data_IF_839408969321
#
_entry.id   IF_839408969321
#
_cell.length_a   1.000
_cell.length_b   1.000
_cell.length_c   1.000
_cell.angle_alpha   90.00
_cell.angle_beta   90.00
_cell.angle_gamma   90.00
#
_symmetry.space_group_name_H-M   'P 1'
#
loop_
_entity.id
_entity.type
_entity.pdbx_description
1 polymer ?
#
# COMPACT_ATOMS: atom_id res chain seq x y z
N UNK A 1 -74.88 -38.10 1.91
CA UNK A 1 -74.11 -37.25 0.57
C UNK A 1 -72.32 -37.88 1.43
N UNK A 2 -72.31 -38.82 1.49
CA UNK A 2 -71.21 -39.85 0.66
C UNK A 2 -70.21 -39.48 -0.45
N UNK A 3 -68.83 -39.21 -0.11
CA UNK A 3 -68.36 -40.82 -0.44
C UNK A 3 -67.15 -41.23 0.37
N UNK A 4 -66.72 -42.08 0.63
CA UNK A 4 -65.56 -42.57 1.13
C UNK A 4 -64.63 -43.10 -0.09
N UNK A 5 -63.43 -43.71 0.19
CA UNK A 5 -62.80 -44.82 -0.08
C UNK A 5 -60.83 -44.20 -0.04
N UNK A 6 -60.68 -44.59 1.25
CA UNK A 6 -59.77 -46.21 1.30
C UNK A 6 -58.75 -46.27 -0.21
N UNK A 7 -57.97 -47.03 -0.21
CA UNK A 7 -57.04 -47.24 0.76
C UNK A 7 -55.89 -48.46 -0.14
N UNK A 8 -54.33 -48.09 0.43
CA UNK A 8 -53.62 -49.67 -0.04
C UNK A 8 -52.50 -49.36 -0.39
N UNK A 9 -51.61 -49.69 0.78
CA UNK A 9 -49.73 -49.72 0.57
C UNK A 9 -49.81 -51.33 0.80
N UNK A 10 -49.02 -51.84 0.42
CA UNK A 10 -47.31 -52.26 0.41
C UNK A 10 -46.74 -53.23 -0.05
N UNK A 11 -45.13 -53.27 -0.49
CA UNK A 11 -44.13 -53.95 -0.43
C UNK A 11 -44.10 -54.99 -1.71
N UNK A 12 -43.04 -55.57 -2.46
CA UNK A 12 -41.48 -55.57 -2.11
C UNK A 12 -40.60 -56.34 -3.15
N UNK A 13 -39.32 -57.15 -3.28
CA UNK A 13 -38.39 -56.83 -3.71
C UNK A 13 -38.53 -57.64 -5.23
N UNK A 14 -36.64 -57.56 -5.93
CA UNK A 14 -36.13 -57.89 -6.64
C UNK A 14 -34.83 -57.58 -7.55
N UNK A 15 -34.05 -58.53 -6.42
CA UNK A 15 -32.62 -58.42 -6.80
C UNK A 15 -32.51 -59.13 -7.88
N UNK A 16 -31.09 -58.72 -8.60
CA UNK A 16 -30.04 -59.52 -9.24
C UNK A 16 -28.61 -58.38 -9.66
N UNK A 17 -27.69 -58.79 -9.14
CA UNK A 17 -26.00 -58.67 -9.79
C UNK A 17 -25.39 -59.78 -10.61
N UNK A 18 -23.96 -59.90 -11.01
CA UNK A 18 -23.11 -58.86 -11.55
C UNK A 18 -22.95 -59.13 -12.63
N UNK A 19 -22.05 -58.85 -13.67
CA UNK A 19 -21.21 -59.11 -14.86
C UNK A 19 -19.67 -58.06 -14.87
N UNK A 20 -19.27 -59.63 -14.80
CA UNK A 20 -17.71 -59.54 -14.94
C UNK A 20 -16.98 -59.22 -16.04
N UNK A 21 -15.84 -58.42 -15.70
CA UNK A 21 -14.74 -58.46 -16.62
C UNK A 21 -14.36 -58.41 -18.06
N UNK A 22 -13.46 -58.10 -18.80
CA UNK A 22 -11.87 -58.76 -18.66
C UNK A 22 -10.72 -58.19 -18.27
N UNK A 23 -9.57 -58.37 -17.62
CA UNK A 23 -8.43 -57.83 -17.66
C UNK A 23 -7.48 -57.80 -19.28
N UNK A 24 -6.56 -56.62 -18.80
CA UNK A 24 -5.63 -57.55 -19.61
C UNK A 24 -4.20 -56.92 -19.16
N UNK A 25 -3.12 -57.64 -18.84
CA UNK A 25 -2.19 -57.68 -17.77
C UNK A 25 -1.00 -57.27 -18.87
N UNK A 26 -0.07 -56.79 -18.15
CA UNK A 26 1.27 -56.82 -17.89
C UNK A 26 2.23 -56.22 -19.53
N UNK A 27 3.18 -54.96 -19.36
CA UNK A 27 4.43 -55.23 -19.17
C UNK A 27 5.33 -54.07 -18.63
N UNK A 28 5.90 -54.84 -17.92
CA UNK A 28 7.55 -54.42 -16.83
C UNK A 28 8.34 -54.34 -18.45
N UNK A 29 9.15 -53.27 -18.28
CA UNK A 29 10.37 -52.63 -18.76
C UNK A 29 11.64 -52.10 -18.10
N UNK A 30 12.05 -52.75 -17.52
CA UNK A 30 13.45 -51.94 -16.64
C UNK A 30 14.05 -50.43 -17.15
N UNK A 31 15.11 -49.99 -16.85
CA UNK A 31 15.45 -48.58 -17.18
C UNK A 31 16.74 -48.61 -18.50
N UNK A 32 17.24 -47.80 -18.47
CA UNK A 32 18.84 -47.47 -18.06
C UNK A 32 19.32 -46.19 -17.13
N UNK A 33 19.52 -46.14 -16.11
CA UNK A 33 20.16 -44.66 -15.81
C UNK A 33 20.91 -44.00 -16.59
N UNK A 34 20.86 -42.24 -16.57
CA UNK A 34 22.03 -41.17 -17.18
C UNK A 34 21.78 -40.72 -16.00
N UNK A 35 22.85 -40.08 -15.30
CA UNK A 35 23.80 -39.45 -14.37
C UNK A 35 23.16 -38.08 -15.14
N UNK A 36 22.42 -36.72 -14.44
CA UNK A 36 22.68 -35.36 -14.48
C UNK A 36 22.43 -34.57 -13.21
N UNK A 37 23.94 -34.31 -13.14
CA UNK A 37 24.85 -33.64 -11.78
C UNK A 37 23.71 -31.71 -11.93
N UNK A 38 23.23 -31.66 -11.63
CA UNK A 38 22.73 -30.37 -11.00
C UNK A 38 23.73 -29.87 -9.39
N UNK A 39 24.39 -29.23 -10.01
CA UNK A 39 25.34 -28.24 -8.80
C UNK A 39 24.52 -27.47 -7.68
N UNK A 40 24.98 -27.79 -6.82
CA UNK A 40 24.46 -26.93 -5.69
C UNK A 40 25.80 -26.09 -5.53
N UNK A 41 24.72 -23.96 -5.53
CA UNK A 41 25.54 -23.25 -5.12
C UNK A 41 25.48 -22.92 -3.85
N UNK A 42 25.84 -22.02 -3.01
CA UNK A 42 26.25 -22.16 -1.87
C UNK A 42 25.59 -21.31 -1.04
N UNK A 43 24.61 -21.27 -0.09
CA UNK A 43 23.79 -20.25 1.53
C UNK A 43 25.65 -19.63 1.61
N UNK A 44 26.08 -18.43 1.63
CA UNK A 44 26.38 -17.56 2.43
C UNK A 44 25.73 -16.66 3.22
N UNK A 45 25.68 -16.94 4.17
CA UNK A 45 25.31 -16.43 5.84
C UNK A 45 26.16 -14.73 6.12
N UNK A 46 25.62 -13.93 6.69
CA UNK A 46 26.26 -13.00 7.13
C UNK A 46 25.49 -12.39 7.92
N UNK A 47 26.27 -13.11 9.44
CA UNK A 47 25.39 -12.58 10.57
C UNK A 47 25.47 -11.12 10.81
N UNK A 48 24.05 -10.39 11.27
CA UNK A 48 24.61 -9.04 12.52
C UNK A 48 23.77 -9.41 13.65
N UNK A 49 24.69 -9.38 14.28
CA UNK A 49 24.51 -9.49 15.66
C UNK A 49 23.76 -8.43 16.44
N UNK A 50 22.86 -8.61 17.47
CA UNK A 50 22.39 -7.93 18.20
C UNK A 50 22.76 -7.16 18.97
N UNK A 51 21.57 -6.28 19.61
CA UNK A 51 21.66 -5.46 20.99
C UNK A 51 20.58 -5.81 21.38
N UNK A 52 19.56 -5.80 22.53
CA UNK A 52 18.60 -5.83 23.04
C UNK A 52 17.80 -4.49 23.75
N UNK A 53 16.87 -4.23 23.57
CA UNK A 53 15.54 -3.10 24.04
C UNK A 53 15.52 -3.77 25.20
N UNK A 54 15.80 -3.09 26.28
CA UNK A 54 15.21 -3.08 28.23
C UNK A 54 14.30 -2.47 28.16
N UNK A 55 12.57 -2.89 28.21
CA UNK A 55 11.58 -2.22 29.29
C UNK A 55 12.26 -2.34 30.76
N UNK A 56 11.91 -1.16 31.56
CA UNK A 56 11.54 -1.08 33.02
C UNK A 56 10.83 -0.19 33.13
N UNK A 57 9.10 -0.75 33.64
CA UNK A 57 8.46 0.40 34.19
C UNK A 57 8.95 0.40 35.83
N UNK A 58 8.42 1.22 36.38
CA UNK A 58 8.54 2.04 37.87
C UNK A 58 8.09 3.56 38.06
N UNK A 59 7.05 4.21 38.52
CA UNK A 59 6.31 3.94 39.11
C UNK A 59 6.74 4.64 40.58
N UNK A 60 5.85 5.91 40.68
CA UNK A 60 5.60 6.43 41.83
C UNK A 60 6.64 6.74 43.26
N UNK A 61 5.60 8.07 43.44
CA UNK A 61 5.83 9.15 44.81
C UNK A 61 6.93 9.34 45.74
N UNK A 62 6.93 10.81 46.38
CA UNK A 62 7.06 11.58 47.33
C UNK A 62 8.43 12.43 47.02
N UNK A 63 8.37 13.36 47.59
CA UNK A 63 7.67 14.56 47.88
C UNK A 63 8.80 16.21 48.20
N UNK A 64 7.46 17.24 48.56
CA UNK A 64 8.39 18.40 49.42
C UNK A 64 9.16 19.45 49.07
N UNK A 65 8.73 20.29 48.73
CA UNK A 65 9.09 21.88 49.02
C UNK A 65 9.37 22.11 50.39
N UNK A 66 9.99 22.53 51.16
CA UNK A 66 10.05 23.98 51.53
C UNK A 66 11.61 25.00 51.42
N UNK A 67 11.39 26.58 50.75
CA UNK A 67 12.17 27.52 51.53
C UNK A 67 12.97 27.39 52.95
N UNK A 68 14.19 28.01 52.83
CA UNK A 68 14.40 29.31 53.52
C UNK A 68 16.04 29.65 53.69
N UNK A 69 16.32 30.55 54.00
CA UNK A 69 17.52 31.37 54.94
C UNK A 69 18.21 31.32 55.31
N UNK A 70 19.10 32.86 54.26
CA UNK A 70 20.54 33.58 54.90
C UNK A 70 20.76 33.09 56.30
N UNK A 71 22.28 33.60 56.06
CA UNK A 71 23.14 33.73 57.04
C UNK A 71 24.15 34.23 56.92
N UNK A 72 25.37 34.79 57.40
CA UNK A 72 26.53 35.25 57.95
C UNK A 72 28.13 34.64 57.62
N UNK A 73 28.78 35.42 57.32
CA UNK A 73 30.04 36.81 57.78
C UNK A 73 31.31 35.59 58.20
N UNK A 74 32.80 36.19 58.97
CA UNK A 74 33.25 37.91 58.36
C UNK A 74 34.69 37.87 57.54
N UNK A 75 35.02 39.24 57.74
CA UNK A 75 35.84 39.70 58.14
C UNK A 75 37.57 39.61 57.24
N UNK A 76 37.84 41.00 56.42
CA UNK A 76 38.41 41.75 56.79
C UNK A 76 39.78 41.80 56.71
N UNK A 77 41.35 42.45 56.02
CA UNK A 77 42.23 43.16 56.50
C UNK A 77 43.14 44.12 55.91
N UNK A 78 42.26 45.74 56.37
CA UNK A 78 42.89 46.46 56.17
C UNK A 78 44.18 47.03 55.38
N UNK A 79 44.18 48.50 54.97
CA UNK A 79 45.68 48.92 54.52
C UNK A 79 46.07 50.27 53.44
N UNK A 80 44.90 51.21 54.02
CA UNK A 80 45.53 52.57 53.42
C UNK A 80 46.77 53.60 54.07
N UNK A 81 47.54 54.29 53.23
CA UNK A 81 47.25 55.62 52.31
C UNK A 81 48.13 56.05 51.30
N UNK A 82 47.97 56.37 50.72
CA UNK A 82 49.48 57.15 49.61
C UNK A 82 49.26 58.04 48.15
N UNK A 83 48.59 59.45 49.03
CA UNK A 83 49.22 60.78 48.48
C UNK A 83 49.06 60.92 47.08
N UNK A 84 48.49 62.38 46.96
CA UNK A 84 47.99 63.07 46.00
C UNK A 84 48.89 64.07 44.61
N UNK A 85 48.60 63.66 43.55
CA UNK A 85 49.62 64.64 42.56
C UNK A 85 48.04 65.34 41.73
N UNK A 86 48.30 66.51 41.48
CA UNK A 86 47.64 67.67 40.30
C UNK A 86 48.40 67.05 38.96
N UNK A 87 47.47 67.70 37.62
CA UNK A 87 47.52 68.57 36.91
C UNK A 87 46.60 68.12 35.27
N UNK A 88 45.69 69.08 35.35
CA UNK A 88 45.66 69.84 33.50
C UNK A 88 44.57 68.69 32.80
N UNK A 89 43.92 69.81 32.05
CA UNK A 89 42.54 68.98 30.97
C UNK A 89 43.31 68.69 29.26
N UNK A 90 42.91 67.22 29.27
CA UNK A 90 43.29 67.03 28.02
C UNK A 90 42.05 66.78 26.90
N UNK A 91 41.88 67.34 26.22
CA UNK A 91 40.51 67.12 24.78
C UNK A 91 40.18 65.89 25.09
N UNK A 92 38.86 66.14 24.99
CA UNK A 92 38.09 64.73 24.59
C UNK A 92 38.55 64.50 23.23
N UNK A 93 39.05 62.99 23.32
CA UNK A 93 38.78 62.48 21.85
C UNK A 93 37.43 61.68 21.86
N UNK A 94 36.25 61.54 20.91
CA UNK A 94 35.65 61.09 20.98
C UNK A 94 35.84 59.19 20.02
N UNK A 95 36.95 58.82 20.65
CA UNK A 95 37.25 57.41 20.27
C UNK A 95 36.72 56.73 21.32
N UNK A 96 35.39 56.68 21.55
CA UNK A 96 34.56 55.84 22.29
C UNK A 96 35.31 54.26 22.69
N UNK A 97 35.73 53.74 23.04
CA UNK A 97 36.20 52.18 23.60
C UNK A 97 35.05 51.29 23.21
N UNK A 98 35.30 50.78 22.04
CA UNK A 98 34.35 49.74 22.01
C UNK A 98 35.82 48.79 22.86
N UNK A 99 35.13 47.95 23.32
CA UNK A 99 36.03 46.61 24.53
C UNK A 99 35.80 45.97 22.81
N UNK A 100 36.74 44.81 23.34
CA UNK A 100 36.56 43.50 22.17
C UNK A 100 35.39 42.70 21.77
N UNK A 101 34.25 42.63 22.55
CA UNK A 101 32.83 42.47 22.77
C UNK A 101 32.03 43.44 21.48
N UNK A 102 32.42 44.68 21.49
CA UNK A 102 31.70 45.10 20.15
C UNK A 102 31.92 45.05 18.95
N UNK A 103 33.47 44.76 18.45
CA UNK A 103 34.05 44.57 17.55
C UNK A 103 33.11 43.17 17.26
N UNK A 104 33.14 41.77 18.06
CA UNK A 104 32.55 40.86 17.60
C UNK A 104 31.57 40.77 17.47
N UNK A 105 30.66 41.75 18.07
CA UNK A 105 28.80 42.04 17.91
C UNK A 105 28.60 42.02 16.49
N UNK A 106 29.54 43.23 16.15
CA UNK A 106 29.64 43.86 14.81
C UNK A 106 29.81 42.72 13.36
N UNK A 107 30.81 42.10 13.70
CA UNK A 107 31.49 41.21 12.77
C UNK A 107 30.83 39.86 12.41
N UNK A 108 29.81 39.78 13.72
CA UNK A 108 28.76 38.13 13.40
C UNK A 108 27.21 39.61 13.08
N UNK A 109 27.00 40.64 13.44
CA UNK A 109 25.96 40.60 12.43
C UNK A 109 26.17 40.91 10.98
N UNK A 110 26.88 41.43 10.66
CA UNK A 110 27.68 41.55 9.23
C UNK A 110 27.76 39.93 8.88
N UNK A 111 27.96 39.44 9.26
CA UNK A 111 28.36 37.64 8.21
C UNK A 111 26.69 37.17 8.54
N UNK A 112 25.84 37.29 9.23
CA UNK A 112 24.23 36.94 9.35
C UNK A 112 23.77 37.84 8.26
N UNK A 113 24.12 39.20 8.19
CA UNK A 113 23.46 40.05 6.93
C UNK A 113 24.49 39.39 5.84
N UNK A 114 25.21 39.19 5.53
CA UNK A 114 26.08 38.55 4.49
C UNK A 114 25.44 36.97 4.01
N UNK A 115 25.24 36.55 4.54
CA UNK A 115 24.42 34.99 4.88
C UNK A 115 22.70 35.03 4.22
N UNK A 116 22.01 36.06 4.79
CA UNK A 116 20.77 36.74 4.83
C UNK A 116 20.71 37.54 3.15
N UNK A 117 21.83 38.02 2.98
CA UNK A 117 21.87 38.59 1.29
C UNK A 117 22.39 37.55 0.41
N UNK A 118 23.17 36.52 0.67
CA UNK A 118 23.77 35.55 -0.09
C UNK A 118 22.53 34.58 -0.25
N UNK A 119 21.34 34.64 1.36
CA UNK A 119 19.94 33.24 0.73
C UNK A 119 19.01 33.92 -0.20
N UNK A 120 18.70 35.27 -0.10
CA UNK A 120 17.95 35.67 -0.67
C UNK A 120 18.47 36.23 -2.33
N UNK A 121 19.98 36.34 -2.52
CA UNK A 121 20.13 36.53 -3.91
C UNK A 121 20.19 35.10 -4.67
N UNK A 122 20.68 34.17 -4.03
CA UNK A 122 20.90 32.61 -4.00
C UNK A 122 19.34 31.95 -4.42
N UNK A 123 18.54 32.69 -3.69
CA UNK A 123 16.83 32.40 -3.85
C UNK A 123 16.38 32.75 -5.60
N UNK A 124 16.71 33.83 -5.39
CA UNK A 124 16.08 34.97 -6.77
C UNK A 124 16.63 34.46 -8.07
N UNK A 125 18.17 34.25 -7.79
CA UNK A 125 18.83 33.64 -9.24
C UNK A 125 18.30 32.05 -9.35
N UNK A 126 18.44 31.26 -8.22
CA UNK A 126 17.49 29.74 -8.46
C UNK A 126 15.84 29.93 -9.19
N UNK A 127 15.72 30.81 -8.61
CA UNK A 127 13.50 31.40 -9.47
C UNK A 127 14.16 31.79 -10.74
N UNK A 128 14.39 32.36 -11.25
CA UNK A 128 15.21 32.82 -12.83
C UNK A 128 15.77 32.08 -13.57
N UNK A 129 16.88 30.73 -12.61
CA UNK A 129 17.39 30.24 -13.45
C UNK A 129 16.40 28.83 -14.14
N UNK A 130 15.90 28.57 -13.00
CA UNK A 130 14.77 27.32 -13.32
C UNK A 130 13.22 27.52 -13.54
N UNK A 131 12.99 27.80 -14.92
CA UNK A 131 11.42 27.75 -15.11
C UNK A 131 10.82 26.56 -14.78
N UNK A 132 10.83 25.70 -14.04
CA UNK A 132 10.96 25.04 -13.22
C UNK A 132 10.44 25.50 -11.57
N UNK A 133 9.48 26.08 -11.49
CA UNK A 133 9.83 26.69 -9.89
C UNK A 133 9.12 25.28 -8.85
N UNK A 134 8.98 25.35 -8.12
CA UNK A 134 8.05 24.80 -6.45
C UNK A 134 6.65 24.74 -7.35
N UNK A 135 6.28 25.68 -8.16
CA UNK A 135 5.08 25.47 -8.60
C UNK A 135 4.37 24.15 -9.65
N UNK A 136 5.64 23.22 -9.94
CA UNK A 136 5.53 22.28 -10.76
C UNK A 136 5.07 20.71 -9.82
N UNK A 137 5.31 21.05 -8.55
CA UNK A 137 5.17 19.89 -7.84
C UNK A 137 3.75 20.41 -7.00
N UNK A 138 3.47 21.18 -7.06
CA UNK A 138 1.95 21.67 -6.53
C UNK A 138 1.05 21.51 -7.79
N UNK A 139 1.19 21.78 -9.52
CA UNK A 139 -0.14 22.14 -10.09
C UNK A 139 -0.24 20.57 -10.08
N UNK A 140 -2.00 21.11 -9.84
CA UNK A 140 -2.48 19.55 -9.72
C UNK A 140 -3.33 18.98 -11.30
N UNK A 141 -2.44 17.98 -11.07
CA UNK A 141 -2.95 17.47 -12.37
C UNK A 141 -4.28 17.31 -12.80
N UNK A 142 -4.34 17.20 -14.16
CA UNK A 142 -5.44 17.30 -15.31
C UNK A 142 -6.63 15.78 -14.68
N UNK A 143 -8.18 16.29 -14.35
CA UNK A 143 -8.76 15.50 -14.10
C UNK A 143 -8.72 13.84 -14.32
N UNK A 144 -8.51 14.07 -15.84
CA UNK A 144 -7.75 12.61 -16.70
C UNK A 144 -6.69 11.78 -16.33
N UNK A 145 -5.71 13.00 -15.79
CA UNK A 145 -4.48 12.43 -15.96
C UNK A 145 -4.95 10.80 -15.33
N UNK A 146 -3.45 10.13 -15.31
CA UNK A 146 -3.59 8.83 -14.37
C UNK A 146 -3.59 8.68 -13.14
N UNK A 147 -2.81 10.08 -12.14
CA UNK A 147 -3.14 10.42 -10.81
C UNK A 147 -4.38 10.46 -10.53
N UNK A 148 -5.11 11.16 -10.95
CA UNK A 148 -6.13 11.60 -10.60
C UNK A 148 -7.03 10.23 -11.13
N UNK A 149 -6.97 9.62 -12.11
CA UNK A 149 -7.87 8.10 -12.05
C UNK A 149 -7.65 7.05 -11.37
N UNK A 150 -6.45 6.82 -10.95
CA UNK A 150 -5.88 5.93 -10.19
C UNK A 150 -6.54 6.08 -8.57
N UNK A 151 -6.07 7.65 -7.86
CA UNK A 151 -6.43 7.59 -6.82
C UNK A 151 -8.52 7.81 -6.66
N UNK A 152 -9.09 8.00 -7.60
CA UNK A 152 -10.21 7.71 -7.91
C UNK A 152 -10.52 6.34 -7.39
N UNK A 153 -10.47 5.21 -8.62
CA UNK A 153 -10.36 4.45 -8.81
C UNK A 153 -10.18 3.12 -7.78
N UNK A 154 -9.35 3.30 -7.26
CA UNK A 154 -7.97 2.65 -6.15
C UNK A 154 -8.78 2.78 -4.75
N UNK A 155 -9.21 4.30 -4.68
CA UNK A 155 -10.23 4.51 -3.63
C UNK A 155 -11.24 3.89 -3.31
N UNK A 156 -12.03 3.06 -4.80
CA UNK A 156 -13.75 2.38 -4.60
C UNK A 156 -13.01 1.18 -4.86
N UNK A 157 -11.92 0.75 -5.43
CA UNK A 157 -10.90 -0.54 -5.45
C UNK A 157 -11.17 -0.84 -3.79
N UNK A 158 -10.14 0.01 -2.82
CA UNK A 158 -10.03 -0.28 -1.47
C UNK A 158 -11.05 -0.73 -0.73
N UNK A 159 -12.41 0.21 -0.50
CA UNK A 159 -13.45 0.81 0.04
C UNK A 159 -14.20 -0.91 0.01
N UNK A 160 -14.37 -1.48 -1.28
CA UNK A 160 -14.43 -3.15 -1.08
C UNK A 160 -13.34 -4.33 0.22
N UNK A 161 -12.47 -3.96 -0.77
CA UNK A 161 -11.41 -4.57 0.73
C UNK A 161 -11.48 -4.89 2.05
N UNK A 162 -11.95 -3.10 2.32
CA UNK A 162 -12.15 -3.06 3.80
C UNK A 162 -13.46 -3.66 4.16
N UNK A 163 -14.29 -3.32 3.23
CA UNK A 163 -15.56 -4.60 3.65
C UNK A 163 -15.67 -5.74 3.69
N UNK A 164 -14.97 -6.02 3.11
CA UNK A 164 -14.62 -7.65 2.94
C UNK A 164 -13.83 -8.16 4.12
N UNK A 165 -12.81 -7.03 4.48
CA UNK A 165 -12.23 -7.02 5.63
C UNK A 165 -13.03 -8.01 6.86
N UNK A 166 -13.62 -6.11 7.12
CA UNK A 166 -14.60 -6.21 8.22
C UNK A 166 -16.01 -7.32 8.44
N UNK A 167 -16.24 -7.89 7.50
CA UNK A 167 -17.17 -8.99 7.31
C UNK A 167 -16.51 -10.43 7.40
N UNK A 168 -15.28 -10.45 7.30
CA UNK A 168 -14.47 -11.41 7.93
C UNK A 168 -13.80 -11.27 9.34
N UNK A 169 -13.66 -10.20 10.05
CA UNK A 169 -13.48 -9.93 11.62
C UNK A 169 -14.91 -10.18 11.82
N UNK A 170 -16.13 -9.96 11.79
CA UNK A 170 -16.78 -10.25 12.12
C UNK A 170 -17.36 -12.11 11.93
N UNK A 171 -17.07 -12.63 11.18
CA UNK A 171 -17.56 -13.83 11.01
C UNK A 171 -16.60 -15.24 11.54
N UNK A 172 -15.40 -14.53 11.54
CA UNK A 172 -14.39 -15.87 11.86
C UNK A 172 -14.19 -16.08 13.67
N UNK A 173 -13.97 -17.38 13.48
CA UNK A 173 -13.20 -17.76 15.36
C UNK A 173 -11.95 -17.84 14.67
N UNK A 174 -11.13 -17.71 13.68
CA UNK A 174 -9.75 -17.55 13.74
C UNK A 174 -9.25 -16.75 14.01
N UNK A 175 -8.01 -16.76 14.56
CA UNK A 175 -7.59 -14.98 15.29
C UNK A 175 -6.28 -14.91 14.04
N UNK A 176 -6.00 -15.79 13.17
CA UNK A 176 -4.89 -15.34 12.31
C UNK A 176 -5.70 -15.25 11.38
N UNK A 177 -6.79 -15.19 11.06
CA UNK A 177 -7.71 -14.71 9.86
C UNK A 177 -8.29 -13.03 10.13
N UNK A 178 -8.64 -13.34 11.35
CA UNK A 178 -8.88 -11.85 11.92
C UNK A 178 -7.65 -11.01 12.30
N UNK A 179 -6.58 -11.13 12.43
CA UNK A 179 -5.55 -10.42 12.32
C UNK A 179 -4.99 -10.04 11.17
N UNK A 180 -5.11 -10.96 9.91
CA UNK A 180 -4.53 -10.24 8.39
C UNK A 180 -6.04 -9.45 8.00
N UNK A 181 -7.10 -9.66 8.55
CA UNK A 181 -7.99 -9.05 7.93
C UNK A 181 -7.77 -7.51 8.41
N UNK A 182 -8.16 -7.35 10.22
CA UNK A 182 -7.72 -5.77 10.29
C UNK A 182 -6.65 -5.36 9.97
N UNK A 183 -5.32 -6.17 9.74
CA UNK A 183 -4.40 -5.86 8.90
C UNK A 183 -4.28 -4.97 7.94
N UNK A 184 -5.02 -5.52 6.89
CA UNK A 184 -5.88 -5.26 5.02
C UNK A 184 -6.82 -3.62 5.40
N UNK A 185 -7.47 -4.30 6.19
CA UNK A 185 -8.50 -3.03 6.68
C UNK A 185 -7.80 -1.73 7.18
N UNK A 186 -7.00 -1.74 8.08
CA UNK A 186 -6.22 -0.57 8.31
C UNK A 186 -5.11 -0.27 7.58
N UNK A 187 -4.92 -0.77 6.71
CA UNK A 187 -3.51 -0.16 5.39
C UNK A 187 -4.37 0.21 4.60
N UNK A 188 -5.29 -0.40 3.97
CA UNK A 188 -6.35 0.18 3.19
C UNK A 188 -7.00 1.20 3.34
N UNK A 189 -7.49 1.21 4.20
CA UNK A 189 -8.20 2.74 5.10
C UNK A 189 -6.76 4.03 4.92
N UNK A 190 -6.20 3.83 5.79
CA UNK A 190 -4.77 5.05 5.17
C UNK A 190 -4.55 5.46 3.60
N UNK A 191 -4.26 4.09 3.13
CA UNK A 191 -4.52 4.27 1.52
C UNK A 191 -5.39 5.32 0.66
N UNK A 192 -6.27 5.09 1.39
CA UNK A 192 -7.74 5.65 0.74
C UNK A 192 -7.62 6.80 1.40
N UNK A 193 -7.47 7.33 2.73
CA UNK A 193 -7.33 8.82 2.98
C UNK A 193 -6.16 9.52 2.28
N UNK A 194 -4.79 8.94 2.17
CA UNK A 194 -4.31 9.56 1.04
C UNK A 194 -4.77 9.60 0.00
N UNK A 195 -5.03 9.04 -0.65
CA UNK A 195 -6.02 9.58 -2.38
C UNK A 195 -6.60 10.66 -2.02
N UNK A 196 -7.77 10.69 -1.01
CA UNK A 196 -8.79 11.61 -0.51
C UNK A 196 -8.25 12.85 -0.60
N UNK A 197 -6.94 12.96 0.07
CA UNK A 197 -6.19 14.09 0.73
C UNK A 197 -5.37 14.92 -0.85
N UNK A 198 -5.00 14.03 -1.59
CA UNK A 198 -4.34 14.23 -2.76
C UNK A 198 -5.84 15.08 -3.82
N UNK A 199 -6.63 14.01 -3.94
CA UNK A 199 -8.24 14.58 -4.93
C UNK A 199 -8.64 15.92 -4.68
N UNK A 200 -8.42 16.50 -2.23
CA UNK A 200 -8.62 17.36 -1.64
C UNK A 200 -7.83 18.40 -2.45
N UNK A 201 -6.71 18.04 -2.06
CA UNK A 201 -5.08 19.33 -2.67
C UNK A 201 -5.24 19.55 -3.88
N UNK A 202 -5.94 18.88 -4.84
CA UNK A 202 -5.85 19.19 -6.42
C UNK A 202 -7.29 19.67 -6.74
N UNK A 203 -8.04 19.89 -6.04
CA UNK A 203 -9.29 20.52 -5.83
C UNK A 203 -9.97 19.29 -7.16
N UNK A 204 -9.74 18.26 -7.11
CA UNK A 204 -10.40 17.79 -7.91
C UNK A 204 -11.71 16.85 -7.53
N UNK A 205 -13.23 16.21 -8.09
CA UNK A 205 -13.77 15.81 -7.43
C UNK A 205 -13.68 14.06 -7.09
N UNK A 206 -13.95 13.46 -5.70
CA UNK A 206 -13.91 11.94 -5.70
C UNK A 206 -13.91 11.11 -6.29
N UNK A 207 -15.37 11.73 -7.02
CA UNK A 207 -16.11 10.96 -7.94
C UNK A 207 -16.14 11.31 -9.45
N UNK A 208 -16.18 11.03 -10.47
CA UNK A 208 -16.30 11.47 -12.03
C UNK A 208 -17.16 10.62 -12.77
N UNK A 209 -18.27 10.73 -13.22
CA UNK A 209 -19.38 9.88 -14.03
C UNK A 209 -18.38 9.50 -15.74
N UNK A 210 -18.37 8.29 -15.65
CA UNK A 210 -17.43 7.61 -17.07
C UNK A 210 -17.10 6.01 -16.78
N UNK A 211 -16.58 5.60 -17.86
CA UNK A 211 -16.08 4.47 -17.48
C UNK A 211 -15.19 4.19 -16.46
N UNK A 212 -14.44 3.58 -15.96
CA UNK A 212 -14.00 2.88 -15.19
C UNK A 212 -12.73 2.43 -15.71
N UNK A 213 -11.09 2.82 -15.16
CA UNK A 213 -10.18 2.53 -15.84
C UNK A 213 -10.04 3.41 -17.29
N UNK A 214 -10.58 4.61 -17.47
CA UNK A 214 -10.28 4.85 -18.28
C UNK A 214 -8.55 5.76 -18.84
N UNK A 215 -8.60 5.91 -17.41
CA UNK A 215 -7.00 6.44 -17.66
C UNK A 215 -6.15 5.73 -17.51
N UNK A 216 -6.12 4.22 -17.56
CA UNK A 216 -4.96 3.06 -18.44
C UNK A 216 -5.23 2.75 -19.67
N UNK A 217 -5.94 3.88 -20.70
CA UNK A 217 -6.37 3.62 -21.88
C UNK A 217 -5.27 4.60 -22.85
N UNK A 218 -4.57 5.83 -22.03
CA UNK A 218 -3.75 7.03 -22.46
C UNK A 218 -2.37 6.62 -22.78
N UNK A 219 -1.76 5.78 -22.34
CA UNK A 219 -0.56 5.06 -22.40
C UNK A 219 -0.35 4.30 -23.28
N UNK A 220 -0.21 4.61 -24.84
CA UNK A 220 0.22 3.73 -25.62
C UNK A 220 1.05 2.86 -25.33
N UNK A 221 1.06 1.36 -24.99
CA UNK A 221 1.43 0.35 -26.34
C UNK A 221 0.41 -1.05 -25.10
N UNK A 222 0.76 -1.92 -26.41
CA UNK A 222 -0.99 -2.87 -26.30
C UNK A 222 -0.62 -4.06 -25.17
N UNK A 223 -1.81 -4.03 -24.53
CA UNK A 223 -2.09 -5.16 -23.95
C UNK A 223 -3.07 -6.11 -24.80
N UNK A 224 -3.25 -6.46 -25.80
CA UNK A 224 -3.76 -7.14 -26.47
C UNK A 224 -2.78 -8.41 -27.07
N UNK A 225 -1.79 -7.75 -26.84
CA UNK A 225 -0.34 -9.39 -27.04
C UNK A 225 -0.23 -10.47 -25.60
N UNK A 226 -1.15 -10.48 -24.99
CA UNK A 226 -1.03 -11.99 -24.16
C UNK A 226 -1.62 -12.74 -25.01
N UNK A 227 -2.15 -13.30 -25.85
CA UNK A 227 -2.06 -15.09 -26.35
C UNK A 227 -1.92 -15.01 -27.99
N UNK A 228 -1.65 -16.44 -28.26
CA UNK A 228 -0.95 -16.84 -29.63
C UNK A 228 0.53 -17.05 -30.02
N UNK A 229 1.56 -17.97 -29.11
CA UNK A 229 1.68 -18.44 -30.34
C UNK A 229 1.65 -19.53 -31.15
N UNK A 230 1.40 -19.01 -32.34
CA UNK A 230 1.24 -19.94 -33.44
C UNK A 230 2.05 -19.39 -34.89
N UNK A 231 2.83 -20.30 -35.46
CA UNK A 231 3.71 -20.32 -36.53
C UNK A 231 3.04 -19.79 -37.77
N UNK A 232 3.81 -18.82 -39.05
CA UNK A 232 2.81 -17.83 -39.99
C UNK A 232 3.27 -19.37 -40.87
N UNK A 233 2.23 -20.01 -41.20
CA UNK A 233 1.89 -20.70 -42.85
C UNK A 233 0.91 -19.72 -43.88
N UNK A 234 1.29 -20.40 -44.80
CA UNK A 234 1.63 -19.21 -46.71
C UNK A 234 -0.05 -19.76 -46.55
N UNK A 235 -0.96 -18.65 -47.84
CA UNK A 235 -1.23 -18.55 -48.76
C UNK A 235 -2.79 -19.16 -49.12
N UNK A 236 -3.78 -18.70 -49.48
CA UNK A 236 -4.84 -19.05 -50.29
C UNK A 236 -6.53 -18.53 -50.14
N UNK A 237 -7.04 -18.41 -51.13
CA UNK A 237 -8.27 -17.52 -51.54
C UNK A 237 -9.55 -17.72 -50.72
N UNK A 238 -10.49 -17.08 -50.34
CA UNK A 238 -12.07 -16.90 -50.62
C UNK A 238 -13.14 -18.01 -50.26
N UNK A 239 -13.76 -18.37 -49.67
CA UNK A 239 -15.15 -18.97 -49.98
C UNK A 239 -15.85 -18.50 -48.58
N UNK A 240 -16.99 -17.86 -48.90
CA UNK A 240 -17.90 -17.95 -47.95
C UNK A 240 -18.77 -19.33 -47.04
N UNK A 241 -18.77 -19.20 -45.67
CA UNK A 241 -19.42 -20.45 -44.90
C UNK A 241 -19.91 -19.89 -43.50
N UNK A 242 -21.56 -19.65 -43.81
CA UNK A 242 -22.14 -19.53 -42.20
C UNK A 242 -22.41 -20.53 -41.10
N UNK A 243 -22.12 -19.66 -39.92
CA UNK A 243 -22.47 -20.82 -38.64
C UNK A 243 -21.56 -20.32 -37.83
N UNK A 244 -21.77 -19.75 -36.87
CA UNK A 244 -21.76 -19.61 -35.34
C UNK A 244 -22.31 -18.54 -34.36
N UNK A 245 -23.16 -19.07 -33.76
CA UNK A 245 -23.22 -17.91 -32.10
C UNK A 245 -23.62 -16.77 -32.54
N UNK A 246 -24.86 -16.57 -31.95
CA UNK A 246 -25.27 -14.99 -31.40
C UNK A 246 -24.85 -15.38 -29.90
N UNK A 247 -23.74 -14.67 -29.75
CA UNK A 247 -23.38 -14.77 -28.30
C UNK A 247 -24.49 -13.68 -27.69
N UNK A 248 -25.59 -13.75 -26.96
CA UNK A 248 -26.16 -12.83 -26.37
C UNK A 248 -25.51 -11.88 -25.33
N UNK A 249 -25.60 -10.90 -26.06
CA UNK A 249 -24.77 -9.57 -25.12
C UNK A 249 -25.90 -9.72 -23.76
N UNK A 250 -25.76 -10.16 -22.61
CA UNK A 250 -26.26 -9.59 -21.36
C UNK A 250 -26.45 -8.43 -20.90
N UNK A 251 -27.84 -7.67 -21.33
CA UNK A 251 -28.04 -6.41 -21.23
C UNK A 251 -28.12 -6.70 -19.71
N UNK A 252 -27.47 -6.39 -18.94
CA UNK A 252 -26.82 -5.84 -17.44
C UNK A 252 -26.03 -4.54 -17.45
N UNK A 253 -26.31 -3.75 -17.28
CA UNK A 253 -26.11 -2.06 -17.57
C UNK A 253 -24.82 -2.49 -16.18
N UNK A 254 -24.31 -3.29 -15.82
CA UNK A 254 -23.14 -3.02 -14.56
C UNK A 254 -21.77 -2.63 -15.45
N UNK A 255 -21.47 -1.26 -15.09
CA UNK A 255 -20.34 -0.96 -15.50
C UNK A 255 -19.21 -1.76 -15.26
N UNK A 256 -18.78 -1.64 -16.18
CA UNK A 256 -17.39 -2.72 -16.10
C UNK A 256 -17.04 -2.99 -14.56
N UNK A 257 -16.53 -4.04 -14.26
CA UNK A 257 -15.85 -3.76 -12.29
C UNK A 257 -14.63 -3.55 -12.54
N UNK A 258 -14.18 -2.88 -11.99
CA UNK A 258 -12.34 -2.97 -11.87
C UNK A 258 -11.98 -4.49 -11.96
N UNK A 259 -10.86 -4.51 -12.25
CA UNK A 259 -10.06 -5.90 -12.08
C UNK A 259 -10.13 -6.48 -10.99
N UNK A 260 -10.42 -7.78 -10.43
CA UNK A 260 -10.54 -8.11 -9.22
C UNK A 260 -11.61 -8.36 -8.10
N UNK A 261 -12.41 -6.78 -8.31
CA UNK A 261 -13.65 -6.92 -7.49
C UNK A 261 -14.71 -8.12 -7.49
N UNK A 262 -14.85 -8.17 -6.60
CA UNK A 262 -16.15 -9.09 -5.94
C UNK A 262 -17.34 -8.34 -6.37
N UNK A 263 -17.84 -9.22 -7.14
CA UNK A 263 -19.68 -8.75 -7.45
C UNK A 263 -20.57 -9.22 -6.13
N UNK A 264 -21.63 -8.39 -6.29
CA UNK A 264 -22.78 -8.17 -5.33
C UNK A 264 -22.94 -9.63 -4.64
N UNK A 265 -23.27 -10.64 -5.48
CA UNK A 265 -23.89 -11.72 -5.20
C UNK A 265 -22.33 -12.58 -4.15
N UNK A 266 -21.31 -12.38 -4.54
CA UNK A 266 -20.11 -12.86 -3.85
C UNK A 266 -19.70 -12.05 -2.45
N UNK A 267 -20.03 -10.79 -2.29
CA UNK A 267 -19.84 -9.66 -1.40
C UNK A 267 -21.98 -10.08 -0.31
N UNK A 268 -22.32 -10.48 -0.75
CA UNK A 268 -23.49 -10.78 -0.20
C UNK A 268 -23.78 -12.18 0.44
N UNK A 269 -22.79 -13.31 -0.37
CA UNK A 269 -22.34 -14.66 0.26
C UNK A 269 -21.27 -14.20 1.32
N UNK A 270 -20.60 -13.96 0.91
CA UNK A 270 -19.55 -13.45 2.11
C UNK A 270 -19.82 -13.04 3.86
N UNK A 271 -20.74 -11.95 3.43
CA UNK A 271 -21.18 -11.70 4.53
C UNK A 271 -22.02 -12.57 5.07
N UNK A 272 -22.83 -13.34 4.54
CA UNK A 272 -23.54 -15.03 5.14
C UNK A 272 -22.64 -15.90 5.95
N UNK A 273 -21.75 -16.04 5.28
CA UNK A 273 -20.88 -17.43 5.97
C UNK A 273 -20.08 -17.05 7.15
N UNK A 274 -19.88 -18.16 7.85
CA UNK A 274 -19.14 -18.32 9.71
C UNK A 274 -18.33 -18.84 9.65
N UNK A 275 -17.51 -18.79 10.21
CA UNK A 275 -16.03 -20.12 10.56
C UNK A 275 -15.23 -20.48 9.36
N UNK A 276 -14.72 -21.12 9.34
CA UNK A 276 -14.11 -21.55 8.60
C UNK A 276 -14.08 -21.51 6.82
N UNK A 277 -16.05 -21.68 6.74
CA UNK A 277 -16.32 -21.24 5.41
C UNK A 277 -15.68 -20.05 5.16
N UNK A 278 -16.43 -18.74 5.92
CA UNK A 278 -16.12 -17.47 5.86
C UNK A 278 -14.66 -17.29 5.91
N UNK A 279 -13.94 -17.91 6.19
CA UNK A 279 -12.07 -17.60 6.24
C UNK A 279 -11.43 -18.36 4.99
N UNK A 280 -12.44 -19.46 4.32
CA UNK A 280 -11.38 -19.84 2.86
C UNK A 280 -12.11 -18.89 2.14
N UNK A 281 -13.51 -18.11 2.06
CA UNK A 281 -14.17 -17.35 0.59
C UNK A 281 -13.33 -16.01 1.16
N UNK A 282 -13.32 -15.12 2.47
CA UNK A 282 -12.39 -14.34 2.61
C UNK A 282 -11.05 -14.04 1.64
N UNK A 283 -10.47 -15.21 1.73
CA UNK A 283 -8.71 -15.41 1.70
C UNK A 283 -8.77 -15.59 0.12
N UNK A 284 -9.97 -16.37 -0.64
CA UNK A 284 -10.19 -16.46 -1.96
C UNK A 284 -10.41 -15.27 -2.74
N UNK A 285 -11.53 -14.58 -2.35
CA UNK A 285 -11.77 -12.73 -3.01
C UNK A 285 -10.59 -11.87 -2.51
N UNK A 286 -10.09 -12.14 -1.53
CA UNK A 286 -8.97 -11.14 -1.22
C UNK A 286 -7.90 -11.42 -2.20
N UNK A 287 -7.84 -12.08 -2.12
CA UNK A 287 -6.31 -13.11 -3.03
C UNK A 287 -6.56 -12.18 -4.69
N UNK A 288 -8.02 -12.52 -5.02
CA UNK A 288 -8.10 -12.31 -6.38
C UNK A 288 -8.33 -10.94 -6.39
N UNK A 289 -8.74 -10.37 -5.51
CA UNK A 289 -8.70 -8.69 -5.23
C UNK A 289 -7.61 -8.25 -5.21
N UNK A 290 -6.98 -8.08 -4.66
CA UNK A 290 -5.59 -7.85 -4.78
C UNK A 290 -4.51 -7.93 -5.81
N UNK A 291 -4.94 -9.21 -6.73
CA UNK A 291 -4.47 -9.33 -8.23
C UNK A 291 -5.04 -8.49 -9.55
N UNK A 292 -6.61 -8.19 -8.71
CA UNK A 292 -6.58 -6.66 -9.99
C UNK A 292 -6.17 -6.04 -9.25
N UNK A 293 -5.59 -5.18 -8.15
CA UNK A 293 -5.12 -4.05 -8.07
C UNK A 293 -3.79 -3.98 -8.70
N UNK A 294 -3.27 -4.91 -8.76
CA UNK A 294 -1.58 -5.44 -9.65
C UNK A 294 -1.77 -4.31 -10.53
N UNK A 295 -2.56 -4.64 -11.52
CA UNK A 295 -2.13 -4.16 -12.95
C UNK A 295 -2.29 -2.70 -12.53
N UNK A 296 -3.49 -2.32 -12.09
CA UNK A 296 -3.64 -0.59 -11.66
C UNK A 296 -2.47 -0.39 -11.46
N UNK A 297 -2.11 -0.54 -10.31
CA UNK A 297 -0.73 -0.01 -9.44
C UNK A 297 0.41 -0.42 -10.50
N UNK A 298 0.85 -1.00 -11.21
CA UNK A 298 1.80 -1.28 -11.82
C UNK A 298 1.58 -0.11 -12.78
N UNK A 299 0.36 0.16 -13.44
CA UNK A 299 0.27 1.23 -14.58
C UNK A 299 0.59 2.14 -13.80
N UNK A 300 -0.01 2.81 -12.52
CA UNK A 300 0.78 3.73 -12.13
C UNK A 300 1.47 4.38 -11.66
N UNK A 301 2.38 3.36 -11.20
CA UNK A 301 3.92 3.01 -10.87
C UNK A 301 4.49 4.12 -12.35
N UNK A 302 4.26 3.42 -13.76
CA UNK A 302 4.56 3.41 -14.78
C UNK A 302 4.56 4.63 -15.71
N UNK A 303 3.47 5.38 -15.15
CA UNK A 303 2.88 6.39 -16.09
C UNK A 303 2.00 7.32 -15.15
N UNK A 304 2.17 7.56 -14.02
CA UNK A 304 1.55 8.69 -13.35
C UNK A 304 2.80 9.79 -13.20
N UNK A 305 2.40 10.91 -13.61
CA UNK A 305 3.09 12.22 -13.82
C UNK A 305 3.08 12.66 -12.70
N UNK A 306 3.09 12.33 -11.22
CA UNK A 306 3.54 12.83 -9.86
C UNK A 306 3.77 11.93 -9.39
N UNK A 307 5.37 11.87 -9.04
CA UNK A 307 6.33 11.36 -8.53
C UNK A 307 5.63 10.65 -7.00
N UNK A 308 5.16 11.40 -6.57
CA UNK A 308 4.46 10.75 -5.20
C UNK A 308 3.53 9.74 -5.35
N UNK A 309 2.43 9.70 -6.55
CA UNK A 309 1.56 8.92 -6.95
C UNK A 309 1.87 8.14 -7.50
N UNK A 310 3.05 7.95 -8.26
CA UNK A 310 4.31 6.88 -8.78
C UNK A 310 4.41 5.38 -7.25
N UNK A 311 5.53 6.63 -6.75
CA UNK A 311 6.39 6.08 -5.70
C UNK A 311 5.26 5.18 -4.41
N UNK A 312 3.90 5.79 -4.56
CA UNK A 312 3.19 4.93 -3.36
C UNK A 312 2.08 3.89 -3.94
N UNK A 313 1.92 3.75 -5.65
CA UNK A 313 1.38 3.03 -5.76
C UNK A 313 2.51 1.38 -5.79
N UNK A 314 4.01 2.26 -6.15
CA UNK A 314 4.94 1.04 -6.21
C UNK A 314 5.19 0.41 -5.01
N UNK A 315 4.88 1.14 -3.48
CA UNK A 315 4.87 0.79 -2.46
C UNK A 315 3.71 -0.35 -2.13
N UNK A 316 2.22 0.07 -2.36
CA UNK A 316 1.27 -0.40 -1.99
C UNK A 316 1.52 -1.98 -3.42
N UNK A 317 1.85 -1.89 -4.22
CA UNK A 317 1.99 -3.05 -5.11
C UNK A 317 3.10 -4.06 -4.09
N UNK A 318 4.24 -3.38 -3.71
CA UNK A 318 4.79 -4.46 -2.72
C UNK A 318 4.20 -5.42 -2.17
N UNK A 319 3.51 -4.18 -1.03
CA UNK A 319 2.77 -4.72 0.22
C UNK A 319 1.51 -5.42 0.00
N UNK A 320 0.63 -5.64 -1.08
CA UNK A 320 -0.07 -6.43 -1.86
C UNK A 320 0.47 -7.74 -2.06
N UNK A 321 1.44 -7.83 -2.49
CA UNK A 321 2.42 -8.68 -3.08
C UNK A 321 2.65 -9.85 -2.13
N UNK A 322 2.77 -9.30 -0.95
CA UNK A 322 3.32 -9.34 0.31
C UNK A 322 1.98 -10.22 0.90
N UNK A 323 0.85 -9.52 1.09
CA UNK A 323 -0.32 -9.86 1.48
C UNK A 323 -1.10 -11.16 0.86
N UNK A 324 -0.52 -11.24 -0.65
CA UNK A 324 -0.75 -12.80 -1.35
C UNK A 324 -0.41 -13.78 -1.00
N UNK A 325 0.83 -13.46 -0.95
CA UNK A 325 1.79 -14.55 -0.42
C UNK A 325 1.67 -15.21 0.99
N UNK A 326 1.27 -14.34 2.04
CA UNK A 326 0.75 -14.82 3.09
C UNK A 326 -1.30 -15.15 3.48
N UNK A 327 -1.84 -14.88 2.36
CA UNK A 327 -3.01 -15.57 2.50
C UNK A 327 -3.39 -16.62 1.41
N UNK A 328 -2.48 -17.20 0.62
CA UNK A 328 -1.90 -18.59 -0.72
C UNK A 328 -1.95 -19.42 0.51
N UNK A 329 -0.69 -19.10 1.48
CA UNK A 329 -0.47 -19.43 2.42
C UNK A 329 -1.46 -20.12 3.40
N UNK A 330 -2.38 -19.55 3.70
CA UNK A 330 -3.71 -19.66 4.76
C UNK A 330 -4.42 -20.30 4.41
N UNK A 331 -4.50 -20.13 2.91
CA UNK A 331 -5.27 -20.70 2.07
C UNK A 331 -5.40 -22.35 1.98
N UNK A 332 -3.99 -22.67 1.86
CA UNK A 332 -3.70 -23.97 1.08
C UNK A 332 -3.36 -24.90 2.63
N UNK A 333 -3.38 -24.38 3.91
CA UNK A 333 -3.44 -24.65 4.71
C UNK A 333 -5.01 -25.01 5.71
N UNK A 334 -5.63 -24.32 4.67
CA UNK A 334 -7.36 -24.74 4.80
C UNK A 334 -7.87 -25.84 4.00
N UNK A 335 -6.99 -26.28 3.21
CA UNK A 335 -6.92 -27.19 2.34
C UNK A 335 -7.81 -26.62 0.88
N UNK A 336 -7.72 -25.23 0.68
CA UNK A 336 -8.93 -25.05 -0.39
C UNK A 336 -7.50 -24.13 -1.20
N UNK A 337 -8.24 -23.60 -2.57
CA UNK A 337 -7.24 -23.30 -3.38
C UNK A 337 -7.81 -21.31 -3.67
N UNK A 338 -6.90 -20.61 -4.60
CA UNK A 338 -7.53 -19.46 -4.71
C UNK A 338 -8.42 -19.90 -5.99
N UNK A 339 -9.95 -18.73 -6.52
CA UNK A 339 -10.35 -18.23 -7.32
C UNK A 339 -9.53 -17.96 -8.21
N UNK A 340 -10.14 -18.74 -9.60
CA UNK A 340 -9.36 -18.18 -10.81
C UNK A 340 -9.83 -16.71 -10.81
N UNK A 341 -8.36 -16.24 -11.44
CA UNK A 341 -8.80 -14.60 -11.70
C UNK A 341 -9.68 -14.37 -12.79
N UNK A 342 -10.81 -13.21 -12.69
CA UNK A 342 -11.79 -12.56 -13.74
C UNK A 342 -11.36 -11.74 -14.28
N UNK A 343 -9.86 -10.82 -14.41
CA UNK A 343 -9.80 -9.66 -15.16
C UNK A 343 -8.38 -10.16 -16.23
#
# INVERSE_FOLDING_TARGET
MTNDRAGGRPEDPGADAPSTGPSASGASSSGPSASGASSAAPASGAASSGAPVSGADADLTDDLDPRLDDRARPFDSTGVPGRAGSSRPGTSSLAARWGSKGVTIVLALTTVAVLLVGFLVGFAVRGATNNEGPSALLAAPASSSVDAGFARDMIVHHQQGVTMANYAEENTDDPDVRRIAYDISATQLAQIGQMQGWLALWQLPPQVSGPRMAWMQGGGHDMAAMNGAAAPTTGGSAAAGAGAATGTADDSGHMALMPGMATSGEMDRLKSLRGKESDIYFLQLMIRHHQGGQAMMQYAQDNAGNPIVANFAGKMLQSQTAEVTVMTQMLAERGAKPLPFNG
#
